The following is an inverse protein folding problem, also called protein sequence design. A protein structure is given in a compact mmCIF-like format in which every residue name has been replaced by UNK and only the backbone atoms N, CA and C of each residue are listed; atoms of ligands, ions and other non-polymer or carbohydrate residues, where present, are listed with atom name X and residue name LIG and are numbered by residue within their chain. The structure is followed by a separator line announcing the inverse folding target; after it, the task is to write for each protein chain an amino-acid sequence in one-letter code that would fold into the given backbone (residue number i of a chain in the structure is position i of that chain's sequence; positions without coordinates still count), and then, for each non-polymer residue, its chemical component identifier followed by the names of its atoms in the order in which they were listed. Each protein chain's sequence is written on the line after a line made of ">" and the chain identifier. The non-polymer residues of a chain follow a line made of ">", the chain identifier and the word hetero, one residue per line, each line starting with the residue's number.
data_IF_885001936051
#
_entry.id   IF_885001936051
#
_cell.length_a   1.000
_cell.length_b   1.000
_cell.length_c   1.000
_cell.angle_alpha   90.00
_cell.angle_beta   90.00
_cell.angle_gamma   90.00
#
_symmetry.space_group_name_H-M   'P 1'
#
loop_
_entity.id
_entity.type
_entity.pdbx_description
1 polymer ?
#
# COMPACT_ATOMS: atom_id res chain seq x y z
N UNK A 1 2.66 23.63 0.22
CA UNK A 1 4.04 22.84 -0.16
C UNK A 1 3.84 21.53 -0.20
N UNK A 2 4.63 20.81 -1.08
CA UNK A 2 4.26 19.69 -1.73
C UNK A 2 5.11 18.34 -0.75
N UNK A 3 4.44 18.07 -0.07
CA UNK A 3 5.01 16.88 0.65
C UNK A 3 5.86 16.37 0.03
N UNK A 4 7.49 16.39 1.49
CA UNK A 4 8.75 15.69 0.64
C UNK A 4 8.72 14.23 1.64
N UNK A 5 9.04 13.05 0.63
CA UNK A 5 9.55 11.84 1.45
C UNK A 5 10.68 11.36 1.05
N UNK A 6 10.98 10.34 2.06
CA UNK A 6 12.41 9.97 1.67
C UNK A 6 12.89 9.38 0.81
N UNK A 7 13.63 9.89 -0.06
CA UNK A 7 14.37 9.65 -1.47
C UNK A 7 15.83 8.96 -1.02
N UNK A 8 16.79 8.00 -1.82
CA UNK A 8 17.76 7.96 -2.49
C UNK A 8 18.03 9.12 -3.87
N UNK A 9 19.23 10.00 -3.40
CA UNK A 9 19.98 11.03 -4.65
C UNK A 9 21.44 10.64 -4.16
N UNK A 10 21.86 10.21 -5.23
CA UNK A 10 23.33 10.29 -5.35
C UNK A 10 23.62 9.10 -4.51
N UNK A 11 23.28 7.85 -4.16
CA UNK A 11 23.30 7.10 -2.95
C UNK A 11 22.89 7.62 -1.62
N UNK A 12 22.60 8.56 -1.23
CA UNK A 12 22.67 9.26 0.38
C UNK A 12 20.56 9.70 -0.10
N UNK A 13 20.23 9.18 1.31
CA UNK A 13 18.55 9.56 1.92
C UNK A 13 18.63 11.05 2.15
N UNK A 14 17.44 11.04 1.43
CA UNK A 14 17.42 13.21 1.39
C UNK A 14 15.93 13.46 1.08
N UNK A 15 14.90 14.46 1.85
CA UNK A 15 13.77 14.86 1.69
C UNK A 15 13.63 15.03 0.05
N UNK A 16 12.93 14.74 -0.76
CA UNK A 16 12.08 14.78 -1.65
C UNK A 16 10.49 15.03 -2.03
N UNK A 17 10.57 15.98 -2.77
CA UNK A 17 8.91 16.05 -3.45
C UNK A 17 8.15 15.05 -4.06
N UNK A 18 7.15 14.60 -3.49
CA UNK A 18 6.54 13.57 -4.10
C UNK A 18 6.65 13.32 -5.53
N UNK A 19 5.73 14.21 -5.96
CA UNK A 19 5.52 14.38 -7.43
C UNK A 19 7.44 13.95 -8.17
N UNK A 20 8.31 14.58 -7.84
CA UNK A 20 9.48 15.00 -8.16
C UNK A 20 9.93 13.15 -8.15
N UNK A 21 9.88 12.38 -7.00
CA UNK A 21 10.14 11.20 -6.66
C UNK A 21 10.15 10.27 -7.94
N UNK A 22 8.35 10.36 -8.14
CA UNK A 22 7.76 9.53 -9.16
C UNK A 22 8.03 9.58 -10.61
N UNK A 23 8.60 11.02 -10.84
CA UNK A 23 8.73 11.52 -11.82
C UNK A 23 10.11 11.36 -12.96
N UNK A 24 10.92 11.29 -11.64
CA UNK A 24 12.48 10.48 -11.78
C UNK A 24 12.96 9.21 -11.24
N UNK A 25 11.60 8.46 -11.13
CA UNK A 25 11.73 7.35 -10.78
C UNK A 25 12.76 7.27 -9.60
N UNK A 26 13.03 7.89 -8.55
CA UNK A 26 14.02 7.62 -7.84
C UNK A 26 13.65 6.89 -6.66
N UNK A 27 14.70 6.12 -6.27
CA UNK A 27 14.42 4.36 -5.08
C UNK A 27 13.71 5.66 -3.51
N UNK A 28 12.77 5.12 -3.13
CA UNK A 28 12.45 6.10 -2.09
C UNK A 28 11.63 4.55 -0.98
N UNK A 29 11.44 5.51 0.08
CA UNK A 29 10.63 4.82 1.36
C UNK A 29 9.45 4.68 1.03
N UNK A 30 8.38 3.42 1.05
CA UNK A 30 6.82 3.54 1.27
C UNK A 30 7.02 2.16 2.19
N UNK A 31 5.32 2.40 2.78
CA UNK A 31 4.65 1.26 3.63
C UNK A 31 3.69 0.96 2.81
N UNK A 32 3.29 -0.28 3.37
CA UNK A 32 1.88 -1.06 3.10
C UNK A 32 1.23 -1.64 4.17
N UNK A 33 -0.09 -1.57 4.05
CA UNK A 33 -0.58 -1.87 5.41
C UNK A 33 -1.31 -3.34 4.69
N UNK A 34 -1.82 -4.72 5.23
CA UNK A 34 -2.91 -5.25 4.71
C UNK A 34 -3.45 -5.48 5.89
N UNK A 35 -4.91 -5.32 6.08
CA UNK A 35 -6.09 -5.24 7.20
C UNK A 35 -6.65 -6.22 6.71
N UNK A 36 -6.90 -7.70 8.08
CA UNK A 36 -7.35 -8.65 7.42
C UNK A 36 -8.30 -9.28 8.77
N UNK A 37 -9.34 -10.23 8.07
CA UNK A 37 -10.35 -10.72 9.28
C UNK A 37 -10.50 -12.23 8.33
N UNK A 38 -9.57 -12.99 9.43
CA UNK A 38 -9.19 -14.31 8.84
C UNK A 38 -8.58 -14.78 7.59
N UNK A 39 -8.90 -15.20 6.47
CA UNK A 39 -8.36 -15.03 5.59
C UNK A 39 -8.99 -13.86 4.57
N UNK A 40 -9.84 -13.16 5.16
CA UNK A 40 -10.44 -12.17 3.90
C UNK A 40 -9.43 -10.53 4.31
N UNK A 41 -8.92 -10.12 3.05
CA UNK A 41 -8.08 -8.72 3.38
C UNK A 41 -9.29 -7.53 2.99
N UNK A 42 -9.16 -6.60 3.69
CA UNK A 42 -10.00 -4.96 3.20
C UNK A 42 -9.11 -4.72 2.21
N UNK A 43 -9.21 -4.27 1.00
CA UNK A 43 -8.97 -3.78 -0.07
C UNK A 43 -9.17 -2.24 -0.60
N UNK A 44 -8.30 -1.63 -1.21
CA UNK A 44 -9.53 -0.29 -1.24
C UNK A 44 -9.10 0.13 -2.52
N UNK A 45 -10.54 0.59 -3.27
CA UNK A 45 -10.49 1.43 -4.42
C UNK A 45 -9.83 2.77 -4.88
N UNK A 46 -8.62 3.31 -5.25
CA UNK A 46 -8.49 4.41 -5.26
C UNK A 46 -9.11 5.33 -5.94
N UNK A 47 -9.14 6.64 -5.23
CA UNK A 47 -10.03 7.89 -5.95
C UNK A 47 -9.74 8.34 -7.57
N UNK A 48 -10.37 8.40 -7.83
CA UNK A 48 -10.26 8.78 -9.75
C UNK A 48 -9.40 10.40 -9.28
N UNK A 49 -9.52 10.66 -8.43
CA UNK A 49 -8.58 12.25 -8.23
C UNK A 49 -7.02 11.98 -8.20
N UNK A 50 -6.44 10.52 -7.65
CA UNK A 50 -5.00 10.08 -7.61
C UNK A 50 -4.52 10.69 -9.16
N UNK A 51 -3.08 11.35 -8.84
CA UNK A 51 -2.56 11.26 -9.47
C UNK A 51 -1.74 10.14 -10.77
N UNK A 52 -1.72 8.95 -9.54
CA UNK A 52 -1.38 7.78 -10.71
C UNK A 52 -1.91 6.65 -10.05
N UNK A 53 -2.74 5.61 -11.29
CA UNK A 53 -3.69 4.54 -10.97
C UNK A 53 -4.71 4.60 -10.08
N UNK A 54 -5.28 5.76 -10.80
CA UNK A 54 -6.82 6.24 -10.46
C UNK A 54 -8.14 5.28 -10.85
N UNK A 55 -9.13 4.84 -9.86
CA UNK A 55 -9.80 4.12 -10.21
C UNK A 55 -9.40 2.62 -9.71
N UNK A 56 -7.94 2.02 -9.82
CA UNK A 56 -7.68 0.83 -9.35
C UNK A 56 -7.46 0.25 -7.50
N UNK A 57 -7.89 -1.01 -7.92
CA UNK A 57 -7.95 -1.39 -6.41
C UNK A 57 -6.03 -2.09 -6.28
N UNK A 58 -6.31 -1.48 -4.85
CA UNK A 58 -5.05 -2.08 -4.02
C UNK A 58 -5.04 -2.47 -2.79
N UNK A 59 -3.97 -3.14 -1.85
CA UNK A 59 -4.29 -3.58 -0.59
C UNK A 59 -4.56 -2.36 0.49
N UNK A 60 -5.02 -2.70 1.34
CA UNK A 60 -5.72 -1.94 2.50
C UNK A 60 -4.98 -0.25 2.49
N UNK A 61 -3.67 -0.25 2.28
CA UNK A 61 -2.83 1.40 2.82
C UNK A 61 -1.41 0.82 2.14
N UNK A 62 -1.35 1.89 0.82
CA UNK A 62 0.10 2.07 0.57
C UNK A 62 0.76 3.42 0.48
N UNK A 63 1.70 3.75 1.11
CA UNK A 63 1.96 5.07 1.34
C UNK A 63 3.06 5.45 1.43
N UNK A 64 3.97 6.57 1.54
CA UNK A 64 4.92 7.22 1.94
C UNK A 64 5.14 7.84 3.30
N UNK A 65 6.16 7.41 4.37
CA UNK A 65 6.29 8.26 5.51
C UNK A 65 6.80 9.28 4.84
N UNK A 66 6.70 10.35 5.80
CA UNK A 66 6.97 11.64 5.89
C UNK A 66 8.83 11.70 6.16
N UNK A 67 9.49 12.81 5.77
CA UNK A 67 10.61 12.91 6.45
C UNK A 67 11.02 12.54 7.58
N UNK A 68 11.67 12.28 8.34
CA UNK A 68 12.07 11.27 9.72
C UNK A 68 11.27 10.70 10.30
N UNK A 69 10.24 9.93 9.33
CA UNK A 69 9.02 9.82 10.51
C UNK A 69 9.19 7.88 10.17
N UNK A 70 8.75 7.08 11.42
CA UNK A 70 8.81 5.99 11.25
C UNK A 70 7.97 5.27 10.34
N UNK A 71 8.12 4.23 10.11
CA UNK A 71 7.33 2.98 9.47
C UNK A 71 6.22 2.82 10.18
N UNK A 72 6.16 2.09 10.85
CA UNK A 72 5.11 2.11 11.78
C UNK A 72 3.87 2.50 12.38
N UNK A 73 4.80 4.34 12.69
CA UNK A 73 3.84 5.36 13.20
C UNK A 73 3.40 5.99 11.91
N UNK A 74 4.12 5.50 10.62
CA UNK A 74 2.98 6.11 8.94
C UNK A 74 2.03 4.85 8.83
N UNK A 75 2.42 3.79 9.29
CA UNK A 75 1.09 2.62 9.03
C UNK A 75 0.11 3.26 9.61
N UNK A 76 -0.06 3.41 10.72
CA UNK A 76 -0.67 4.05 11.71
C UNK A 76 -1.71 5.29 11.75
N UNK A 77 -1.00 6.42 11.55
CA UNK A 77 -1.54 7.55 10.76
C UNK A 77 -2.17 7.33 9.94
N UNK A 78 -1.70 6.66 8.63
CA UNK A 78 -1.88 6.52 7.37
C UNK A 78 -3.57 5.92 6.98
N UNK A 79 -3.92 4.55 7.93
CA UNK A 79 -5.13 3.91 8.37
C UNK A 79 -5.77 4.69 8.54
N UNK A 80 -5.82 5.72 9.74
CA UNK A 80 -6.50 7.04 10.14
C UNK A 80 -6.85 7.86 8.72
N UNK A 81 -5.73 8.44 8.19
CA UNK A 81 -6.24 9.59 7.34
C UNK A 81 -7.08 8.91 6.35
N UNK A 82 -6.91 7.97 5.83
CA UNK A 82 -7.02 6.87 4.67
C UNK A 82 -8.71 6.50 4.77
N UNK A 83 -8.77 5.53 5.90
CA UNK A 83 -9.60 4.94 5.76
C UNK A 83 -10.61 5.23 7.49
N UNK A 84 -10.32 5.98 7.90
CA UNK A 84 -10.78 6.28 9.31
C UNK A 84 -10.88 5.14 9.94
N UNK A 85 -9.72 4.59 10.01
CA UNK A 85 -9.35 2.77 10.59
C UNK A 85 -8.42 3.42 11.96
N UNK A 86 -8.96 3.41 13.33
CA UNK A 86 -7.79 3.31 14.04
C UNK A 86 -8.14 2.50 15.39
N UNK A 87 -6.93 2.04 16.16
CA UNK A 87 -6.89 1.36 17.72
C UNK A 87 -6.21 0.23 16.71
N UNK A 88 -5.49 0.29 15.63
CA UNK A 88 -4.96 -1.17 15.70
C UNK A 88 -3.74 -0.87 15.58
N UNK A 89 -2.64 -2.19 15.85
CA UNK A 89 -1.50 -2.12 16.24
C UNK A 89 -0.76 -3.14 14.65
N UNK A 90 -0.36 -2.74 13.79
CA UNK A 90 0.33 -3.22 12.91
C UNK A 90 1.23 -3.77 12.81
N UNK A 91 1.63 -4.83 12.29
CA UNK A 91 2.93 -5.80 12.55
C UNK A 91 3.86 -5.93 11.59
N UNK A 92 5.12 -5.56 12.11
CA UNK A 92 6.03 -5.54 10.80
C UNK A 92 6.45 -7.16 9.99
N UNK A 93 6.42 -7.61 9.05
CA UNK A 93 6.02 -8.55 8.42
C UNK A 93 7.67 -9.04 7.46
N UNK A 94 8.25 -7.44 7.17
CA UNK A 94 8.90 -7.73 6.38
C UNK A 94 9.55 -6.73 5.46
N UNK A 95 10.39 -6.40 4.24
CA UNK A 95 10.46 -5.79 3.85
C UNK A 95 10.92 -6.10 1.96
N UNK A 96 10.18 -5.37 1.43
CA UNK A 96 10.30 -5.55 -0.21
C UNK A 96 10.68 -4.51 -1.17
N UNK A 97 11.41 -4.56 -2.35
CA UNK A 97 11.64 -3.90 -3.13
C UNK A 97 11.13 -3.85 -4.83
N UNK A 98 10.58 -3.23 -5.20
CA UNK A 98 9.80 -3.32 -6.21
C UNK A 98 9.92 -1.82 -7.07
N UNK A 99 9.95 -2.23 -8.45
CA UNK A 99 10.26 -1.24 -9.59
C UNK A 99 8.63 -1.10 -10.64
N UNK A 100 7.79 0.10 -10.90
CA UNK A 100 7.07 -0.38 -11.48
C UNK A 100 6.33 1.02 -12.36
N UNK A 101 6.34 0.83 -13.57
CA UNK A 101 5.67 2.03 -14.12
C UNK A 101 4.34 2.40 -13.52
N UNK A 102 3.46 3.44 -13.30
CA UNK A 102 2.20 3.83 -13.40
C UNK A 102 1.32 4.11 -13.86
N UNK A 103 1.75 4.42 -15.29
CA UNK A 103 1.08 5.41 -16.02
C UNK A 103 1.52 6.61 -15.75
N UNK A 104 1.51 7.54 -17.14
CA UNK A 104 1.38 8.89 -17.11
C UNK A 104 3.14 9.38 -17.29
N UNK A 105 3.85 8.60 -17.31
CA UNK A 105 5.51 8.89 -17.26
C UNK A 105 6.00 8.76 -15.65
N UNK A 106 5.33 8.40 -15.03
CA UNK A 106 5.55 7.89 -13.39
C UNK A 106 6.04 6.25 -12.89
N UNK A 107 6.71 6.67 -11.90
CA UNK A 107 7.70 4.93 -11.84
C UNK A 107 7.38 5.28 -10.00
N UNK A 108 6.91 4.16 -9.64
CA UNK A 108 7.39 3.47 -8.20
C UNK A 108 8.31 2.79 -8.34
N UNK A 109 9.71 3.10 -7.40
CA UNK A 109 10.58 2.53 -7.21
C UNK A 109 10.74 2.25 -5.65
N UNK A 110 10.08 1.60 -4.90
CA UNK A 110 9.97 1.27 -3.85
C UNK A 110 10.68 0.42 -2.52
N UNK A 111 11.45 1.15 -2.04
CA UNK A 111 11.98 0.34 -0.68
C UNK A 111 10.24 0.17 -0.13
N UNK A 112 9.59 -0.96 0.49
CA UNK A 112 8.50 -1.08 1.21
C UNK A 112 8.38 -1.84 2.25
N UNK A 113 8.27 -1.37 3.47
CA UNK A 113 8.24 -2.00 4.59
C UNK A 113 6.72 -2.61 4.95
N UNK A 114 6.38 -4.03 5.04
CA UNK A 114 5.28 -4.49 4.87
C UNK A 114 4.64 -4.60 6.08
N UNK A 115 3.48 -4.23 6.59
CA UNK A 115 2.40 -4.56 7.87
C UNK A 115 1.46 -5.40 7.56
N UNK A 116 1.04 -5.89 8.66
CA UNK A 116 -0.44 -6.94 8.82
C UNK A 116 -1.28 -6.10 10.13
N UNK A 117 -2.55 -6.65 9.91
CA UNK A 117 -3.23 -6.32 11.25
C UNK A 117 -4.25 -7.60 11.00
N UNK A 118 -4.34 -7.69 12.27
CA UNK A 118 -5.86 -8.60 12.51
C UNK A 118 -6.88 -7.95 13.27
N UNK A 119 -8.18 -8.07 12.21
CA UNK A 119 -9.38 -7.68 13.32
C UNK A 119 -10.10 -8.99 13.78
N UNK A 120 -10.65 -8.69 14.41
CA UNK A 120 -11.89 -9.86 15.04
C UNK A 120 -13.21 -8.85 14.76
N UNK A 121 -14.56 -9.37 13.82
CA UNK A 121 -15.71 -9.05 13.77
C UNK A 121 -15.28 -7.43 13.00
N UNK A 122 -16.54 -6.48 13.58
CA UNK A 122 -16.63 -5.31 12.62
C UNK A 122 -15.70 -4.25 12.60
N UNK A 123 -15.46 -4.06 11.94
CA UNK A 123 -14.71 -2.56 11.74
C UNK A 123 -14.86 -1.23 11.07
N UNK A 124 -15.50 -0.24 11.95
CA UNK A 124 -15.43 0.65 11.50
C UNK A 124 -14.47 1.47 10.68
N UNK A 125 -14.88 2.08 9.21
CA UNK A 125 -14.77 2.87 8.25
C UNK A 125 -15.24 3.98 7.82
N UNK A 126 -14.20 5.04 8.00
CA UNK A 126 -14.36 6.08 7.62
C UNK A 126 -13.98 6.94 5.79
N UNK A 127 -13.91 6.39 5.05
CA UNK A 127 -12.95 7.00 4.26
C UNK A 127 -13.37 8.10 3.37
N UNK A 128 -11.45 8.58 3.29
CA UNK A 128 -11.45 10.16 2.84
C UNK A 128 -11.75 9.85 1.00
N UNK A 129 -12.61 10.21 0.59
CA UNK A 129 -13.11 10.25 -0.88
C UNK A 129 -12.04 11.31 -1.55
N UNK A 130 -10.87 11.94 -0.89
CA UNK A 130 -10.17 12.32 -2.04
C UNK A 130 -9.54 11.27 -2.20
N UNK A 131 -8.80 10.39 -1.49
CA UNK A 131 -7.77 9.16 -1.11
C UNK A 131 -8.57 7.80 -1.80
N UNK A 132 -10.13 7.32 -1.32
CA UNK A 132 -10.41 6.14 -1.43
C UNK A 132 -11.84 6.01 -1.78
N UNK A 133 -12.12 5.46 -3.00
CA UNK A 133 -14.15 5.74 -3.63
C UNK A 133 -14.68 4.83 -2.91
N UNK A 134 -13.88 3.63 -2.23
CA UNK A 134 -14.38 2.56 -2.38
C UNK A 134 -13.95 1.21 -1.77
N UNK A 135 -14.01 0.39 -0.56
CA UNK A 135 -13.33 -0.37 -0.14
C UNK A 135 -14.10 -1.78 0.35
N UNK A 136 -13.42 -3.10 0.07
CA UNK A 136 -14.24 -4.62 -0.05
C UNK A 136 -13.70 -5.35 0.63
N UNK A 137 -13.94 -6.17 1.34
CA UNK A 137 -13.23 -7.49 2.39
C UNK A 137 -13.52 -8.55 1.03
N UNK A 138 -12.44 -9.47 0.70
CA UNK A 138 -12.32 -10.27 -0.15
C UNK A 138 -11.24 -11.25 0.57
N UNK A 139 -11.36 -12.42 0.00
CA UNK A 139 -10.97 -13.31 0.43
C UNK A 139 -9.47 -13.34 -0.76
N UNK A 140 -8.32 -14.21 0.47
CA UNK A 140 -6.81 -13.76 0.00
C UNK A 140 -6.44 -14.79 -1.45
N UNK A 141 -7.30 -16.04 -1.22
CA UNK A 141 -6.88 -17.00 -2.66
C UNK A 141 -7.77 -16.38 -4.02
N UNK A 142 -9.46 -16.11 -3.26
CA UNK A 142 -10.06 -15.26 -4.48
C UNK A 142 -9.34 -13.97 -4.69
N UNK A 143 -9.13 -13.29 -4.46
CA UNK A 143 -7.92 -12.15 -4.53
C UNK A 143 -7.30 -12.69 -5.50
N UNK A 144 -5.98 -13.12 -5.30
CA UNK A 144 -4.95 -13.89 -6.08
C UNK A 144 -5.68 -14.54 -7.39
N UNK A 145 -6.29 -14.99 -7.36
CA UNK A 145 -7.23 -15.45 -8.63
C UNK A 145 -7.80 -14.62 -9.46
N UNK A 146 -8.43 -13.01 -9.12
CA UNK A 146 -8.62 -12.11 -10.13
C UNK A 146 -7.78 -11.57 -10.70
N UNK A 147 -6.97 -11.39 -9.41
CA UNK A 147 -5.33 -10.24 -10.17
C UNK A 147 -5.14 -10.98 -11.84
N UNK A 148 -4.91 -12.44 -11.38
CA UNK A 148 -4.01 -12.89 -12.46
C UNK A 148 -5.32 -12.88 -13.52
N UNK A 149 -6.83 -13.25 -13.45
CA UNK A 149 -7.33 -13.27 -14.68
C UNK A 149 -8.16 -11.26 -15.27
N UNK A 150 -7.80 -10.75 -14.12
CA UNK A 150 -7.86 -9.10 -14.64
C UNK A 150 -7.11 -7.96 -14.18
N UNK A 151 -5.96 -8.74 -14.54
CA UNK A 151 -4.89 -7.32 -13.91
C UNK A 151 -4.87 -6.16 -14.09
N UNK A 152 -5.77 -5.35 -14.54
CA UNK A 152 -5.90 -4.44 -15.37
C UNK A 152 -6.62 -3.24 -14.53
N UNK A 153 -7.27 -4.39 -13.39
CA UNK A 153 -8.18 -3.62 -12.40
C UNK A 153 -7.67 -3.48 -10.96
N UNK A 154 -6.16 -4.11 -11.03
CA UNK A 154 -5.44 -3.64 -9.77
C UNK A 154 -4.22 -2.83 -9.94
N UNK A 155 -3.58 -2.34 -8.92
CA UNK A 155 -2.64 -1.49 -8.91
C UNK A 155 -1.19 -2.65 -9.03
N UNK A 156 -0.12 -2.01 -9.88
CA UNK A 156 0.89 -2.95 -9.97
C UNK A 156 1.70 -3.75 -9.21
N UNK A 157 2.05 -2.49 -7.88
CA UNK A 157 2.40 -3.35 -6.85
C UNK A 157 1.16 -4.03 -5.97
N UNK A 158 0.12 -4.43 -5.89
CA UNK A 158 -0.30 -5.17 -5.74
C UNK A 158 -0.47 -6.62 -6.48
N UNK A 159 -0.41 -6.49 -7.35
CA UNK A 159 -0.18 -7.68 -8.25
C UNK A 159 1.46 -8.14 -7.99
N UNK A 160 2.30 -7.53 -7.78
CA UNK A 160 3.72 -7.98 -7.48
C UNK A 160 3.67 -8.40 -5.94
N UNK A 161 3.11 -8.12 -4.54
CA UNK A 161 2.91 -8.85 -3.88
C UNK A 161 2.31 -10.12 -3.94
N UNK A 162 1.08 -9.78 -4.44
CA UNK A 162 0.29 -11.16 -4.70
C UNK A 162 1.02 -12.54 -5.40
N UNK A 163 1.89 -11.98 -6.30
CA UNK A 163 3.11 -12.57 -7.26
C UNK A 163 4.45 -13.69 -6.73
N UNK A 164 5.11 -12.29 -6.17
CA UNK A 164 6.16 -12.57 -5.59
C UNK A 164 6.36 -13.01 -4.08
N UNK A 165 4.82 -12.00 -3.20
CA UNK A 165 5.57 -11.98 -1.64
C UNK A 165 4.44 -12.29 -0.75
N UNK A 166 3.42 -13.76 -1.56
CA UNK A 166 2.56 -13.79 -0.80
C UNK A 166 3.24 -14.53 0.45
N UNK A 167 3.89 -15.33 0.28
CA UNK A 167 4.28 -16.15 2.11
C UNK A 167 4.74 -15.45 2.77
N UNK A 168 5.33 -13.79 2.44
CA UNK A 168 5.84 -12.98 3.17
C UNK A 168 4.54 -12.06 3.77
N UNK A 169 4.24 -12.13 3.37
CA UNK A 169 2.47 -11.00 3.60
C UNK A 169 1.47 -12.16 4.76
N UNK A 170 1.20 -13.11 3.81
CA UNK A 170 0.34 -14.24 4.24
C UNK A 170 0.59 -15.08 4.63
N UNK A 171 1.92 -15.85 5.01
CA UNK A 171 2.54 -17.47 5.66
C UNK A 171 2.10 -17.78 6.63
N UNK A 172 1.28 -17.07 7.49
CA UNK A 172 0.99 -17.74 8.63
C UNK A 172 -0.49 -17.99 8.73
N UNK A 173 -1.31 -17.38 7.41
CA UNK A 173 -2.58 -17.94 7.03
C UNK A 173 -2.49 -19.37 6.19
N UNK A 174 -1.46 -19.70 5.87
CA UNK A 174 -1.39 -21.15 4.31
C UNK A 174 -1.14 -21.93 5.54
N UNK A 175 -0.77 -22.14 6.53
CA UNK A 175 -0.60 -23.34 7.54
C UNK A 175 -1.83 -23.72 8.71
N UNK A 176 -3.01 -23.41 8.36
CA UNK A 176 -4.25 -23.57 8.87
C UNK A 176 -5.02 -24.44 8.28
#
# INVERSE_FOLDING_TARGET
>A
MTEKIPAWVDGELAPVGKLDVHQRGLRHKAVSVFVMRGTDVLIQQRALSKYHTPGLWANTCCTHPRWGEDAGVCAVRRLDEELGITGLAPVWKGRVEYRADVGGGLIEHEVVEIFTAQVSGSLGLDPDPSEVMATKWVDIYELAARVTRHPAEFTPWLRIYLDQHLDLIFGDLARV
#
